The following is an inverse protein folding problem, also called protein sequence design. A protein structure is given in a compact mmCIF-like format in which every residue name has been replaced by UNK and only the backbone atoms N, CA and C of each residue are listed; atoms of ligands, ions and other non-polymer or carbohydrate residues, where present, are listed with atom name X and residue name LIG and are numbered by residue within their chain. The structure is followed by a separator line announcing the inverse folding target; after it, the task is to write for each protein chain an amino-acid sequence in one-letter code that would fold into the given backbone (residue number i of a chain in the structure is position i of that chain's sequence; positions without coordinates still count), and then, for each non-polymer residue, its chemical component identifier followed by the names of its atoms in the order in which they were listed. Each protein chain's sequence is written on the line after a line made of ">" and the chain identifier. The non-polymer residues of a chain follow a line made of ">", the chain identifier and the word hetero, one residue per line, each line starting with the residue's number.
data_IF_263292690266
#
_entry.id   IF_263292690266
#
_cell.length_a   1.000
_cell.length_b   1.000
_cell.length_c   1.000
_cell.angle_alpha   90.00
_cell.angle_beta   90.00
_cell.angle_gamma   90.00
#
_symmetry.space_group_name_H-M   'P 1'
#
loop_
_entity.id
_entity.type
_entity.pdbx_description
1 polymer ?
#
# COMPACT_ATOMS: atom_id res chain seq x y z
N UNK A 1 -35.26 19.78 10.12
CA UNK A 1 -34.23 19.28 9.29
C UNK A 1 -33.27 18.68 10.65
N UNK A 2 -33.78 17.10 11.16
CA UNK A 2 -33.75 16.60 12.63
C UNK A 2 -33.14 15.33 12.55
N UNK A 3 -33.54 14.45 11.46
CA UNK A 3 -32.38 13.82 11.37
C UNK A 3 -31.42 13.08 12.04
N UNK A 4 -31.00 14.20 12.17
CA UNK A 4 -29.09 14.21 12.60
C UNK A 4 -28.58 14.81 13.52
N UNK A 5 -29.89 14.98 14.48
CA UNK A 5 -29.54 15.39 15.69
C UNK A 5 -30.18 14.32 16.90
N UNK A 6 -31.08 13.45 16.48
CA UNK A 6 -31.67 12.15 17.16
C UNK A 6 -31.35 11.28 16.53
N UNK A 7 -30.74 10.89 15.74
CA UNK A 7 -30.13 10.13 14.86
C UNK A 7 -29.12 9.64 15.16
N UNK A 8 -28.20 9.49 16.19
CA UNK A 8 -26.78 9.20 16.24
C UNK A 8 -26.41 7.61 16.62
N UNK A 9 -25.22 7.07 15.99
CA UNK A 9 -24.88 5.97 15.84
C UNK A 9 -23.85 4.91 16.67
N UNK A 10 -24.12 4.65 17.64
CA UNK A 10 -22.97 4.05 18.40
C UNK A 10 -22.86 4.34 19.83
N UNK A 11 -22.35 5.08 19.94
CA UNK A 11 -21.77 6.00 21.24
C UNK A 11 -21.55 7.56 21.18
N UNK A 12 -22.12 8.11 19.73
CA UNK A 12 -22.25 9.43 19.49
C UNK A 12 -23.61 9.84 19.09
N UNK A 13 -24.23 10.16 19.81
CA UNK A 13 -25.49 10.41 19.61
C UNK A 13 -26.07 11.52 18.57
N UNK A 14 -25.26 12.90 18.57
CA UNK A 14 -25.62 13.58 17.15
C UNK A 14 -24.04 13.68 16.20
N UNK A 15 -25.10 12.97 15.16
CA UNK A 15 -23.91 13.34 13.70
C UNK A 15 -23.52 14.91 13.01
N UNK A 16 -24.13 15.79 14.24
CA UNK A 16 -23.71 17.17 13.51
C UNK A 16 -21.77 17.50 14.29
N UNK A 17 -22.35 17.32 15.46
CA UNK A 17 -21.07 17.31 16.37
C UNK A 17 -19.81 17.07 15.88
N UNK A 18 -18.57 17.82 16.16
CA UNK A 18 -17.12 16.91 16.23
C UNK A 18 -17.04 15.68 17.46
N UNK A 19 -16.83 14.51 17.35
CA UNK A 19 -16.11 14.14 18.04
C UNK A 19 -14.75 13.50 18.25
N UNK A 20 -14.14 13.38 19.60
CA UNK A 20 -12.70 13.40 20.07
C UNK A 20 -12.16 11.87 19.51
N UNK A 21 -12.74 10.95 19.60
CA UNK A 21 -12.22 9.24 18.98
C UNK A 21 -12.52 9.01 18.01
N UNK A 22 -13.37 9.56 16.92
CA UNK A 22 -13.83 9.21 16.09
C UNK A 22 -12.56 9.32 14.70
N UNK A 23 -12.27 10.72 14.59
CA UNK A 23 -11.57 11.51 14.06
C UNK A 23 -9.83 10.66 13.96
N UNK A 24 -9.84 10.10 15.29
CA UNK A 24 -8.74 8.96 15.51
C UNK A 24 -8.87 7.34 14.84
N UNK A 25 -9.95 7.05 14.64
CA UNK A 25 -10.28 6.27 13.96
C UNK A 25 -10.36 5.90 12.63
N UNK A 26 -11.07 7.43 11.67
CA UNK A 26 -10.54 7.57 10.90
C UNK A 26 -9.11 7.66 10.04
N UNK A 27 -8.50 8.43 11.13
CA UNK A 27 -6.95 8.25 10.61
C UNK A 27 -6.65 7.12 10.71
N UNK A 28 -6.24 6.35 11.55
CA UNK A 28 -6.00 5.12 11.96
C UNK A 28 -6.65 4.00 10.71
N UNK A 29 -7.41 4.00 10.30
CA UNK A 29 -8.46 3.19 9.50
C UNK A 29 -7.74 3.44 8.04
N UNK A 30 -7.79 4.84 7.84
CA UNK A 30 -7.00 5.78 6.48
C UNK A 30 -5.32 5.46 6.61
N UNK A 31 -4.51 5.51 7.23
CA UNK A 31 -3.24 4.85 7.21
C UNK A 31 -3.15 3.43 7.52
N UNK A 32 -3.75 2.38 7.95
CA UNK A 32 -4.11 1.16 7.72
C UNK A 32 -3.93 0.88 6.08
N UNK A 33 -5.08 1.55 5.26
CA UNK A 33 -5.37 1.10 3.92
C UNK A 33 -4.00 1.47 3.11
N UNK A 34 -3.63 2.82 3.32
CA UNK A 34 -2.20 3.14 2.93
C UNK A 34 -1.40 2.35 2.79
N UNK A 35 -0.84 1.75 4.06
CA UNK A 35 -0.39 0.17 4.18
C UNK A 35 -0.46 -0.48 3.38
N UNK A 36 -1.67 -1.09 3.25
CA UNK A 36 -1.89 -1.90 2.72
C UNK A 36 -1.90 -2.16 0.82
N UNK A 37 -2.52 -0.72 0.60
CA UNK A 37 -2.25 -0.22 -0.68
C UNK A 37 -0.83 -0.21 -1.17
N UNK A 38 0.20 0.30 -0.55
CA UNK A 38 1.18 0.84 -1.18
C UNK A 38 2.67 -0.06 -0.33
N UNK A 39 2.00 -0.95 -0.01
CA UNK A 39 3.19 -2.18 0.71
C UNK A 39 3.91 -2.58 -0.80
N UNK A 40 4.85 -1.42 -0.65
CA UNK A 40 6.48 -2.01 -1.60
C UNK A 40 7.12 -3.07 -1.20
N UNK A 41 7.15 -4.47 -2.47
CA UNK A 41 8.11 -5.29 -2.02
C UNK A 41 9.40 -4.97 -1.23
N UNK A 42 10.22 -5.43 0.32
CA UNK A 42 11.21 -5.10 0.43
C UNK A 42 12.30 -5.62 -0.22
N UNK A 43 13.34 -3.72 -0.50
CA UNK A 43 14.39 -4.25 -0.83
C UNK A 43 15.24 -2.87 -1.47
N UNK A 44 13.84 -2.28 -2.57
CA UNK A 44 14.08 -1.27 -3.23
C UNK A 44 13.80 -0.17 -2.68
N UNK A 45 14.53 1.80 -2.96
CA UNK A 45 13.43 2.46 -2.64
C UNK A 45 12.17 2.54 -4.21
N UNK A 46 11.35 2.84 -3.97
CA UNK A 46 9.96 2.41 -4.60
C UNK A 46 9.30 3.78 -4.74
N UNK A 47 8.47 4.28 -5.59
CA UNK A 47 7.88 5.25 -5.81
C UNK A 47 6.69 5.32 -4.55
N UNK A 48 6.35 4.08 -4.69
CA UNK A 48 5.31 3.17 -3.92
C UNK A 48 5.59 3.85 -2.74
N UNK A 49 6.63 3.39 -2.28
CA UNK A 49 7.47 3.66 -0.83
C UNK A 49 7.31 4.64 -0.68
N UNK A 50 8.15 5.85 -1.80
CA UNK A 50 7.42 7.08 -1.01
C UNK A 50 6.08 7.74 -1.15
N UNK A 51 5.29 7.68 -1.72
CA UNK A 51 4.34 8.02 -1.78
C UNK A 51 3.32 7.51 -0.80
N UNK A 52 3.69 6.36 -0.18
CA UNK A 52 3.16 6.17 1.23
C UNK A 52 3.84 6.92 2.40
N UNK A 53 5.09 6.68 2.62
CA UNK A 53 5.36 8.25 3.52
C UNK A 53 5.00 9.24 3.50
N UNK A 54 4.68 9.92 2.10
CA UNK A 54 3.78 11.12 2.17
C UNK A 54 3.00 11.15 2.12
N UNK A 55 1.90 10.30 2.27
CA UNK A 55 0.17 10.17 2.38
C UNK A 55 0.13 10.08 3.92
N UNK A 56 1.07 9.20 4.92
CA UNK A 56 1.07 9.16 6.04
C UNK A 56 1.47 10.50 6.90
N UNK A 57 2.19 10.69 6.24
CA UNK A 57 3.07 12.13 6.96
C UNK A 57 1.56 13.24 6.54
N UNK A 58 1.14 13.57 5.33
CA UNK A 58 -0.35 13.96 4.95
C UNK A 58 -1.49 13.92 5.82
N UNK A 59 -1.71 12.33 6.22
CA UNK A 59 -2.63 12.05 7.47
C UNK A 59 -1.73 12.67 8.74
N UNK A 60 -0.90 12.41 9.04
CA UNK A 60 -0.61 13.03 10.39
C UNK A 60 -0.87 14.64 10.23
N UNK A 61 -0.31 15.17 9.26
CA UNK A 61 -0.65 16.88 9.32
C UNK A 61 -1.97 17.03 9.28
N UNK A 62 -3.38 16.41 8.39
CA UNK A 62 -4.50 16.89 8.72
C UNK A 62 -4.97 16.56 9.89
N UNK A 63 -4.57 15.15 10.36
CA UNK A 63 -4.87 15.41 12.22
C UNK A 63 -5.74 16.42 12.97
N UNK A 64 -4.93 17.61 12.91
CA UNK A 64 -5.75 18.67 13.82
C UNK A 64 -6.88 19.53 12.74
N UNK A 65 -7.16 19.34 11.69
CA UNK A 65 -8.27 19.78 11.01
C UNK A 65 -8.75 19.06 10.94
N UNK A 66 -9.08 17.84 11.10
CA UNK A 66 -9.82 16.78 11.26
C UNK A 66 -10.97 16.69 12.63
N UNK A 67 -10.12 16.50 13.83
CA UNK A 67 -10.72 17.71 14.88
C UNK A 67 -12.39 18.52 14.68
N UNK A 68 -12.18 19.39 13.93
CA UNK A 68 -13.26 20.21 13.90
C UNK A 68 -14.73 19.98 12.92
N UNK A 69 -13.88 18.89 12.07
CA UNK A 69 -15.16 17.97 10.89
C UNK A 69 -16.17 17.45 12.13
N UNK A 70 -17.23 18.09 11.77
CA UNK A 70 -18.87 16.38 12.50
C UNK A 70 -18.25 15.62 12.02
N UNK A 71 -19.18 14.49 13.24
CA UNK A 71 -18.85 13.12 13.16
C UNK A 71 -19.37 12.22 11.78
N UNK A 72 -20.46 13.13 11.33
CA UNK A 72 -21.08 12.39 9.92
C UNK A 72 -20.16 12.24 8.84
N UNK A 73 -19.64 13.47 8.60
CA UNK A 73 -18.40 13.13 7.61
C UNK A 73 -17.55 12.18 7.67
N UNK A 74 -16.85 11.98 9.36
CA UNK A 74 -15.68 10.75 9.76
C UNK A 74 -16.29 9.33 9.02
N UNK A 75 -17.66 9.20 9.45
CA UNK A 75 -18.68 8.40 9.23
C UNK A 75 -18.66 7.75 7.70
N UNK A 76 -18.23 9.07 7.00
CA UNK A 76 -18.79 9.02 5.54
C UNK A 76 -17.58 8.24 5.11
N UNK A 77 -16.26 9.45 5.62
CA UNK A 77 -15.29 8.51 5.06
C UNK A 77 -14.53 7.18 5.84
N UNK A 78 -15.27 6.79 7.06
CA UNK A 78 -14.53 5.06 7.47
C UNK A 78 -15.23 4.78 6.64
N UNK A 79 -16.41 4.63 6.37
CA UNK A 79 -17.03 3.74 5.18
C UNK A 79 -16.66 3.62 4.25
N UNK A 80 -16.22 4.64 3.48
CA UNK A 80 -15.36 4.53 2.17
C UNK A 80 -14.19 4.08 2.14
N UNK A 81 -13.85 3.71 3.06
CA UNK A 81 -12.77 3.40 2.94
C UNK A 81 -12.42 2.21 3.47
N UNK A 82 -13.65 1.81 4.24
CA UNK A 82 -13.49 0.34 4.88
C UNK A 82 -14.03 -0.23 3.67
N UNK A 83 -15.28 0.37 2.27
CA UNK A 83 -15.50 -0.57 1.00
C UNK A 83 -14.14 -0.57 0.42
N UNK A 84 -12.90 0.98 0.10
CA UNK A 84 -12.24 0.54 -0.72
C UNK A 84 -11.44 -0.88 0.21
N UNK A 85 -10.60 -1.05 0.87
CA UNK A 85 -10.33 -2.21 1.73
C UNK A 85 -10.68 -3.43 1.79
N UNK A 86 -11.78 -3.48 1.45
CA UNK A 86 -13.00 -4.72 1.48
C UNK A 86 -12.77 -5.11 -0.10
N UNK A 87 -13.14 -4.45 -1.22
CA UNK A 87 -13.15 -4.55 -2.32
C UNK A 87 -11.14 -4.72 -3.08
N UNK A 88 -10.31 -4.42 -2.34
CA UNK A 88 -9.20 -4.43 -2.71
C UNK A 88 -8.73 -6.03 -2.42
N UNK A 89 -9.71 -6.67 -1.33
CA UNK A 89 -9.07 -7.74 -0.52
C UNK A 89 -9.89 -8.62 -1.43
N UNK A 90 -11.36 -8.52 -1.71
CA UNK A 90 -12.03 -9.28 -2.65
C UNK A 90 -11.24 -9.36 -3.83
N UNK A 91 -10.75 -8.47 -4.48
CA UNK A 91 -9.82 -9.26 -5.88
C UNK A 91 -8.91 -10.01 -5.66
N UNK A 92 -7.82 -9.31 -4.30
CA UNK A 92 -7.16 -10.44 -4.50
C UNK A 92 -6.88 -11.47 -4.22
N UNK A 93 -8.22 -11.93 -3.62
CA UNK A 93 -9.24 -13.28 -3.49
C UNK A 93 -9.25 -13.72 -4.84
N UNK A 94 -9.85 -13.47 -5.35
CA UNK A 94 -10.12 -13.86 -7.01
C UNK A 94 -9.15 -13.60 -7.84
N UNK A 95 -8.16 -12.87 -7.44
CA UNK A 95 -7.09 -12.71 -8.59
C UNK A 95 -5.99 -13.98 -8.30
N UNK A 96 -6.56 -14.86 -7.53
CA UNK A 96 -5.24 -16.05 -6.90
C UNK A 96 -4.98 -17.04 -7.76
N UNK A 97 -3.52 -17.16 -8.17
CA UNK A 97 -3.41 -17.26 -9.66
C UNK A 97 -3.16 -19.20 -9.30
N UNK A 98 -3.74 -19.77 -10.05
CA UNK A 98 -3.45 -21.03 -10.25
C UNK A 98 -2.22 -21.52 -9.91
N UNK A 99 -2.15 -22.79 -8.94
CA UNK A 99 -1.24 -24.00 -8.51
C UNK A 99 -0.36 -23.96 -9.60
N UNK A 100 1.03 -23.41 -9.62
CA UNK A 100 2.10 -23.77 -10.40
C UNK A 100 1.67 -24.94 -10.87
N UNK A 101 1.91 -26.15 -11.95
CA UNK A 101 1.86 -27.31 -11.88
C UNK A 101 3.36 -27.84 -11.11
N UNK A 102 3.48 -28.55 -10.53
CA UNK A 102 4.30 -29.43 -9.91
C UNK A 102 5.68 -29.73 -11.02
N UNK A 103 6.94 -29.01 -10.54
CA UNK A 103 7.99 -28.95 -11.78
C UNK A 103 8.13 -30.48 -11.61
N UNK A 104 8.15 -31.48 -12.76
CA UNK A 104 8.97 -32.45 -12.58
C UNK A 104 10.14 -32.79 -12.56
N UNK A 105 10.83 -33.23 -11.64
CA UNK A 105 12.00 -33.18 -11.18
C UNK A 105 12.88 -33.88 -12.82
N UNK A 106 12.47 -33.65 -14.12
CA UNK A 106 13.67 -34.32 -15.17
C UNK A 106 13.79 -33.07 -15.98
N UNK A 107 15.63 -32.31 -15.55
CA UNK A 107 16.24 -32.39 -16.22
C UNK A 107 17.54 -31.76 -15.33
N UNK A 108 18.09 -32.29 -14.85
CA UNK A 108 19.74 -32.52 -14.09
C UNK A 108 20.10 -33.72 -15.14
N UNK A 109 20.14 -33.75 -16.18
CA UNK A 109 21.32 -34.06 -17.16
C UNK A 109 22.01 -33.54 -18.09
N UNK A 110 22.92 -32.32 -18.07
CA UNK A 110 24.25 -32.62 -18.62
C UNK A 110 25.15 -31.32 -18.46
N UNK A 111 26.05 -31.70 -17.39
CA UNK A 111 27.83 -31.26 -16.85
C UNK A 111 28.31 -31.67 -18.14
N UNK A 112 29.43 -31.53 -17.88
CA UNK A 112 30.62 -32.28 -18.64
C UNK A 112 30.40 -31.27 -20.52
N UNK A 113 31.24 -30.38 -21.09
CA UNK A 113 32.88 -30.20 -20.35
C UNK A 113 33.28 -28.84 -21.72
N UNK A 114 34.14 -28.19 -20.90
CA UNK A 114 35.04 -27.68 -20.50
C UNK A 114 35.93 -26.66 -22.16
N UNK A 115 37.32 -26.41 -21.95
CA UNK A 115 37.84 -25.24 -20.55
C UNK A 115 38.20 -24.08 -20.98
N UNK A 116 38.40 -23.15 -20.62
CA UNK A 116 39.28 -21.71 -20.63
C UNK A 116 40.90 -22.05 -20.80
N UNK A 117 41.05 -21.05 -21.97
CA UNK A 117 42.07 -20.26 -21.73
C UNK A 117 42.38 -18.96 -21.44
N UNK A 118 42.66 -18.24 -19.94
CA UNK A 118 44.40 -17.65 -20.00
C UNK A 118 44.84 -16.98 -21.16
N UNK A 119 44.41 -15.66 -20.57
CA UNK A 119 45.78 -13.87 -20.88
C UNK A 119 46.17 -14.05 -21.91
N UNK A 120 46.19 -12.71 -22.80
CA UNK A 120 47.57 -11.77 -23.12
C UNK A 120 46.91 -10.49 -23.95
N UNK A 121 47.53 -9.82 -23.25
CA UNK A 121 48.20 -8.57 -23.80
C UNK A 121 47.46 -7.40 -24.66
N UNK A 122 47.31 -6.31 -24.78
CA UNK A 122 47.91 -4.71 -24.93
C UNK A 122 47.78 -4.62 -26.61
N UNK A 123 46.80 -3.55 -27.23
CA UNK A 123 46.90 -3.01 -27.91
C UNK A 123 46.43 -1.41 -28.13
N UNK A 124 47.18 -0.03 -27.55
CA UNK A 124 47.84 0.31 -28.85
C UNK A 124 47.30 1.08 -29.38
N UNK A 125 47.19 2.36 -29.55
CA UNK A 125 47.30 3.37 -30.59
C UNK A 125 46.13 3.33 -31.18
N UNK A 126 45.34 4.82 -31.43
CA UNK A 126 44.68 6.07 -32.62
C UNK A 126 44.98 6.94 -31.78
N UNK A 127 45.63 7.88 -31.98
CA UNK A 127 46.47 9.00 -32.56
C UNK A 127 45.25 9.48 -33.88
N UNK A 128 45.32 11.23 -33.60
CA UNK A 128 45.33 11.78 -34.17
C UNK A 128 44.26 12.91 -34.77
N UNK A 129 43.42 13.47 -35.08
CA UNK A 129 44.03 14.60 -35.28
C UNK A 129 43.25 15.83 -34.55
#
# INVERSE_FOLDING_TARGET
>A
GDALVEGGCLWFPDLSVSDMYLPCFCVATAYANLERQLAAPPGNASIAGAAKNIGQLALIATMPVTFGLPSGFHLFWLSSTAFTALSGEAFRVLDKPPPAPPSSPVAASSKEASPRPRRRRKGKKKRRS
#
